data_IF_937812374893
#
_entry.id   IF_937812374893
#
_cell.length_a   1.000
_cell.length_b   1.000
_cell.length_c   1.000
_cell.angle_alpha   90.00
_cell.angle_beta   90.00
_cell.angle_gamma   90.00
#
_symmetry.space_group_name_H-M   'P 1'
#
loop_
_entity.id
_entity.type
_entity.pdbx_description
1 polymer ?
#
# COMPACT_ATOMS: atom_id res chain seq x y z
N UNK A 1 -9.90 11.82 14.23
CA UNK A 1 -9.58 11.22 12.87
C UNK A 1 -7.99 12.35 12.18
N UNK A 2 -7.09 11.82 12.39
CA UNK A 2 -5.70 12.79 12.05
C UNK A 2 -5.61 13.30 10.57
N UNK A 3 -5.35 14.02 10.30
CA UNK A 3 -5.39 14.66 8.76
C UNK A 3 -3.77 14.70 8.38
N UNK A 4 -3.37 14.42 7.15
CA UNK A 4 -2.49 15.18 6.85
C UNK A 4 -2.43 15.62 5.61
N UNK A 5 -1.71 16.88 5.79
CA UNK A 5 -1.68 17.53 4.49
C UNK A 5 -1.14 17.42 3.57
N UNK A 6 -0.49 17.78 1.99
CA UNK A 6 0.22 17.58 1.05
C UNK A 6 -0.22 18.99 0.31
N UNK A 7 1.36 19.91 0.60
CA UNK A 7 1.63 20.97 -0.57
C UNK A 7 1.70 20.26 -1.81
N UNK A 8 1.19 20.62 -3.08
CA UNK A 8 1.68 20.47 -3.94
C UNK A 8 2.31 21.61 -4.71
N UNK A 9 3.38 21.71 -5.81
CA UNK A 9 3.69 22.84 -6.61
C UNK A 9 5.12 23.52 -6.48
N UNK A 10 5.71 24.09 -7.53
CA UNK A 10 7.15 24.74 -7.58
C UNK A 10 6.94 25.28 -6.53
N UNK A 11 8.58 25.44 -6.52
CA UNK A 11 9.66 26.49 -5.41
C UNK A 11 8.83 27.55 -5.67
N UNK A 12 8.92 28.51 -4.62
CA UNK A 12 7.98 30.08 -4.13
C UNK A 12 7.09 29.81 -4.87
N UNK A 13 6.20 28.70 -4.90
CA UNK A 13 4.49 28.85 -5.76
C UNK A 13 3.04 29.52 -4.00
N UNK A 14 4.29 29.58 -3.12
CA UNK A 14 3.47 29.90 -1.77
C UNK A 14 3.01 29.26 -0.75
N UNK A 15 3.31 27.70 -1.02
CA UNK A 15 3.03 26.45 -0.44
C UNK A 15 3.35 26.66 1.32
N UNK A 16 4.90 26.55 1.44
CA UNK A 16 5.09 27.24 2.43
C UNK A 16 4.47 28.03 3.55
N UNK A 17 4.54 29.37 3.06
CA UNK A 17 3.66 30.31 3.32
C UNK A 17 2.11 29.29 4.11
N UNK A 18 1.14 28.65 3.46
CA UNK A 18 0.24 28.23 3.37
C UNK A 18 0.70 27.45 4.06
N UNK A 19 1.44 26.55 4.65
CA UNK A 19 1.76 25.26 5.43
C UNK A 19 1.59 25.63 6.99
N UNK A 20 2.48 26.91 7.05
CA UNK A 20 2.51 27.76 8.39
C UNK A 20 0.75 28.45 8.96
N UNK A 21 0.23 28.62 7.91
CA UNK A 21 -1.36 28.96 8.58
C UNK A 21 -2.17 27.70 8.95
N UNK A 22 -1.87 26.23 8.70
CA UNK A 22 -2.30 25.57 9.46
C UNK A 22 -2.27 25.24 10.69
N UNK A 23 -2.98 24.87 11.51
CA UNK A 23 -2.86 24.07 12.70
C UNK A 23 -2.15 22.41 12.73
N UNK A 24 -1.22 22.21 12.56
CA UNK A 24 -0.65 21.54 12.55
C UNK A 24 1.06 21.07 12.08
N UNK A 25 1.65 19.74 12.57
CA UNK A 25 3.12 19.80 13.00
C UNK A 25 3.42 19.96 11.73
N UNK A 26 4.14 20.74 11.50
CA UNK A 26 4.88 20.96 9.69
C UNK A 26 6.41 20.22 9.51
N UNK A 27 6.43 19.07 8.77
CA UNK A 27 7.47 18.81 8.03
C UNK A 27 7.86 18.69 7.02
N UNK A 28 8.93 19.20 6.53
CA UNK A 28 9.60 19.94 5.27
C UNK A 28 11.08 19.02 5.14
N UNK A 29 11.23 18.63 3.83
CA UNK A 29 12.67 17.70 3.47
C UNK A 29 13.58 19.37 3.68
N UNK A 30 13.36 20.06 3.50
CA UNK A 30 14.51 21.75 3.02
C UNK A 30 15.23 21.89 4.95
N UNK A 31 13.82 21.49 5.44
CA UNK A 31 14.51 21.46 6.90
C UNK A 31 15.02 20.27 7.63
N UNK A 32 15.06 19.00 7.61
CA UNK A 32 15.80 17.98 7.69
C UNK A 32 16.88 18.26 6.90
N UNK A 33 16.94 18.95 5.91
CA UNK A 33 18.13 18.95 4.78
C UNK A 33 19.55 19.73 5.85
N UNK A 34 18.59 21.19 6.30
CA UNK A 34 19.42 21.93 6.55
C UNK A 34 20.30 21.64 8.38
N UNK A 35 19.00 20.98 9.08
CA UNK A 35 19.08 20.68 10.29
C UNK A 35 20.75 19.86 10.06
N UNK A 36 20.80 18.61 8.95
CA UNK A 36 21.57 17.85 9.06
C UNK A 36 22.69 18.26 8.26
N UNK A 37 23.23 19.39 7.95
CA UNK A 37 24.57 20.59 6.88
C UNK A 37 24.18 19.36 5.68
N UNK A 38 23.29 19.13 4.70
CA UNK A 38 22.86 18.77 3.86
C UNK A 38 22.61 20.12 2.81
N UNK A 39 24.00 20.81 2.25
CA UNK A 39 23.86 21.53 1.42
C UNK A 39 24.15 20.82 -0.14
N UNK A 40 23.83 22.07 -1.26
CA UNK A 40 24.12 21.78 -2.81
C UNK A 40 25.67 20.96 -3.36
N UNK A 41 26.56 21.72 -2.09
CA UNK A 41 28.28 20.62 -2.29
C UNK A 41 28.08 19.74 -1.70
N UNK A 42 27.45 19.41 -0.41
CA UNK A 42 27.38 18.06 0.45
C UNK A 42 26.42 16.95 0.24
N UNK A 43 25.68 17.41 -0.87
CA UNK A 43 24.19 16.39 -1.01
C UNK A 43 25.28 15.04 -1.57
N UNK A 44 24.52 14.06 -1.51
CA UNK A 44 24.03 12.89 -1.80
C UNK A 44 22.93 11.66 -1.80
N UNK A 45 22.62 11.05 -2.94
CA UNK A 45 21.61 10.07 -2.64
C UNK A 45 21.24 9.82 -1.25
N UNK A 46 22.37 8.96 -0.69
CA UNK A 46 22.68 8.77 0.11
C UNK A 46 22.77 9.48 1.78
N UNK A 47 22.57 10.54 1.64
CA UNK A 47 22.32 11.64 2.76
C UNK A 47 20.87 12.31 2.60
N UNK A 48 20.29 12.13 1.21
CA UNK A 48 18.90 12.14 1.02
C UNK A 48 17.72 11.42 1.31
N UNK A 49 18.26 9.96 1.46
CA UNK A 49 17.15 8.81 1.94
C UNK A 49 17.75 8.61 3.24
N UNK A 50 18.56 9.08 4.27
CA UNK A 50 18.42 9.12 5.65
C UNK A 50 17.49 10.64 5.86
N UNK A 51 17.53 11.51 5.30
CA UNK A 51 16.73 12.91 5.71
C UNK A 51 15.75 12.42 4.93
N UNK A 52 14.56 11.78 4.26
CA UNK A 52 13.49 11.19 4.12
C UNK A 52 12.93 10.43 5.13
N UNK A 53 13.92 9.47 5.43
CA UNK A 53 13.65 7.95 6.32
C UNK A 53 13.33 9.55 7.80
N UNK A 54 14.24 10.22 8.45
CA UNK A 54 14.04 10.77 9.41
C UNK A 54 12.59 11.73 8.84
N UNK A 55 12.61 12.22 8.67
CA UNK A 55 11.25 13.00 8.30
C UNK A 55 10.42 12.26 8.36
N UNK A 56 10.25 11.27 7.34
CA UNK A 56 9.16 9.95 7.70
C UNK A 56 8.93 9.25 9.10
N UNK A 57 9.84 9.00 10.08
CA UNK A 57 10.10 8.46 11.52
C UNK A 57 9.34 9.38 11.96
N UNK A 58 9.28 11.08 12.05
CA UNK A 58 8.84 11.59 13.40
C UNK A 58 7.35 12.43 12.70
N UNK A 59 7.61 12.05 11.08
CA UNK A 59 5.99 12.61 10.77
C UNK A 59 5.07 11.07 10.86
N UNK A 60 5.46 10.07 11.48
CA UNK A 60 4.78 8.92 11.90
C UNK A 60 4.33 9.19 13.50
N UNK A 61 5.40 9.87 14.04
CA UNK A 61 5.37 9.34 15.56
C UNK A 61 4.46 10.89 15.99
N UNK A 62 4.36 11.60 14.90
CA UNK A 62 3.36 12.40 15.00
C UNK A 62 1.94 11.76 14.80
N UNK A 63 1.42 11.06 13.68
CA UNK A 63 0.85 10.72 13.17
C UNK A 63 -0.08 9.72 14.75
N UNK A 64 1.11 9.01 15.01
CA UNK A 64 0.69 7.75 16.01
C UNK A 64 0.35 8.53 17.05
N UNK A 65 0.36 9.76 17.62
CA UNK A 65 0.52 10.60 18.65
C UNK A 65 -0.96 11.45 18.57
N UNK A 66 -1.80 11.42 17.39
CA UNK A 66 -2.84 12.25 17.41
C UNK A 66 -2.85 13.25 16.37
N UNK A 67 -2.01 13.59 16.36
CA UNK A 67 -1.68 14.98 15.58
C UNK A 67 -1.74 15.16 14.21
N UNK A 68 -2.21 16.31 13.75
CA UNK A 68 -2.59 16.52 12.17
C UNK A 68 -1.15 17.00 11.74
N UNK A 69 -1.01 16.57 10.37
CA UNK A 69 0.81 17.32 10.21
C UNK A 69 0.31 17.39 8.58
N UNK A 70 1.62 18.13 8.06
CA UNK A 70 1.32 19.13 7.08
C UNK A 70 2.93 18.99 6.61
N UNK A 71 2.77 17.93 5.02
CA UNK A 71 4.09 17.53 4.58
C UNK A 71 4.18 18.81 3.12
N UNK A 72 5.40 19.90 3.89
CA UNK A 72 5.75 20.50 3.13
C UNK A 72 6.64 20.91 1.90
N UNK A 73 6.14 19.70 0.88
CA UNK A 73 7.35 19.45 -0.11
C UNK A 73 6.80 19.88 -1.44
N UNK A 74 7.81 19.17 -2.63
CA UNK A 74 6.96 19.83 -3.73
C UNK A 74 6.25 18.85 -4.83
N UNK A 75 5.90 17.47 -4.42
CA UNK A 75 5.19 16.31 -4.37
C UNK A 75 4.49 16.45 -5.96
N UNK A 76 5.45 16.70 -6.65
CA UNK A 76 5.69 17.03 -8.35
C UNK A 76 5.46 15.79 -8.79
N UNK A 77 6.04 14.76 -8.61
CA UNK A 77 6.04 13.44 -8.76
C UNK A 77 5.69 12.24 -7.85
N UNK A 78 5.45 11.19 -8.55
CA UNK A 78 4.38 10.01 -7.56
C UNK A 78 5.64 9.44 -5.96
N UNK A 79 6.61 9.58 -6.19
CA UNK A 79 7.83 8.90 -5.45
C UNK A 79 7.60 8.93 -4.26
N UNK A 80 7.59 10.67 -3.11
CA UNK A 80 7.36 10.79 -2.34
C UNK A 80 5.64 10.54 -1.81
N UNK A 81 4.62 10.83 -2.68
CA UNK A 81 3.28 10.75 -2.15
C UNK A 81 2.71 9.08 -1.86
N UNK A 82 3.79 8.53 -3.21
CA UNK A 82 3.56 6.75 -2.95
C UNK A 82 4.13 6.15 -1.33
N UNK A 83 5.31 7.02 -0.89
CA UNK A 83 5.67 6.37 0.53
C UNK A 83 5.29 6.87 1.32
N UNK A 84 4.45 8.43 1.52
CA UNK A 84 3.26 8.68 2.65
C UNK A 84 2.21 7.97 2.59
N UNK A 85 1.37 7.74 1.59
CA UNK A 85 0.36 6.46 1.36
C UNK A 85 0.39 5.60 1.72
N UNK A 86 1.99 4.91 1.68
CA UNK A 86 2.33 3.14 2.10
C UNK A 86 2.26 3.13 3.58
N UNK A 87 2.95 4.34 4.18
CA UNK A 87 3.57 4.40 5.60
C UNK A 87 2.42 4.74 6.46
N UNK A 88 0.84 5.46 5.79
CA UNK A 88 0.22 6.05 6.61
C UNK A 88 -1.31 5.67 6.48
N UNK A 89 -1.06 4.10 5.63
CA UNK A 89 -2.47 3.44 4.81
C UNK A 89 -2.98 2.92 6.21
N UNK A 90 -2.38 2.28 7.05
CA UNK A 90 -2.54 2.11 8.33
C UNK A 90 -2.44 2.27 9.77
N UNK A 91 -2.43 3.54 9.57
CA UNK A 91 -3.01 4.65 10.94
C UNK A 91 -4.04 5.45 10.48
N UNK A 92 -5.10 5.11 10.08
CA UNK A 92 -6.58 5.71 9.97
C UNK A 92 -6.58 6.93 9.67
N UNK A 93 -5.68 7.72 9.10
CA UNK A 93 -5.15 9.25 8.23
C UNK A 93 -6.57 9.88 7.12
N UNK A 94 -6.62 10.46 7.13
CA UNK A 94 -7.38 11.40 6.05
C UNK A 94 -6.39 12.40 5.27
N UNK A 95 -6.02 12.44 3.79
CA UNK A 95 -4.99 13.02 3.51
C UNK A 95 -6.14 13.93 2.47
N UNK A 96 -5.38 15.33 2.25
CA UNK A 96 -5.82 16.82 2.16
C UNK A 96 -4.54 17.15 1.20
N UNK A 97 -5.20 17.22 -0.18
CA UNK A 97 -4.03 18.36 -0.90
C UNK A 97 -4.18 19.61 -0.91
N UNK A 98 -3.59 20.18 -0.70
CA UNK A 98 -3.26 22.12 -1.31
C UNK A 98 -2.54 22.01 -2.28
N UNK A 99 -3.32 22.68 -3.75
CA UNK A 99 -2.62 22.41 -4.88
C UNK A 99 -2.33 23.94 -5.19
N UNK A 100 -1.10 23.64 -5.37
CA UNK A 100 -0.20 25.04 -6.00
C UNK A 100 0.70 24.90 -7.72
N UNK A 101 -0.20 23.93 -8.01
CA UNK A 101 0.58 23.85 -9.42
C UNK A 101 -0.09 24.86 -10.34
N UNK A 102 -1.33 25.45 -10.02
CA UNK A 102 -1.51 26.38 -10.96
C UNK A 102 -0.75 27.84 -11.16
N UNK A 103 0.86 27.94 -9.75
CA UNK A 103 1.27 29.14 -10.24
C UNK A 103 1.97 29.20 -11.24
N UNK A 104 2.43 30.23 -12.36
CA UNK A 104 3.61 30.16 -13.30
C UNK A 104 4.76 29.73 -13.00
N UNK A 105 5.58 29.06 -13.62
CA UNK A 105 6.63 28.42 -13.68
C UNK A 105 7.19 30.39 -13.94
N UNK A 106 6.91 30.79 -14.16
CA UNK A 106 7.73 32.73 -14.49
C UNK A 106 8.12 33.14 -13.62
N UNK A 107 6.03 32.91 -12.55
CA UNK A 107 5.88 33.88 -11.29
C UNK A 107 6.78 32.87 -10.16
N UNK A 108 6.87 31.89 -10.41
CA UNK A 108 7.82 31.14 -9.13
C UNK A 108 9.20 31.53 -9.73
N UNK A 109 9.82 31.58 -10.70
CA UNK A 109 11.35 32.34 -10.74
C UNK A 109 11.58 33.77 -10.12
N UNK A 110 9.95 34.50 -10.76
CA UNK A 110 10.12 35.87 -9.62
C UNK A 110 10.29 35.99 -8.19
N UNK A 111 9.28 35.11 -8.08
CA UNK A 111 9.34 35.24 -6.19
C UNK A 111 10.58 34.76 -5.68
N UNK A 112 11.15 34.15 -6.21
CA UNK A 112 12.78 33.38 -5.67
C UNK A 112 13.54 34.40 -6.29
N UNK A 113 13.44 34.81 -6.75
CA UNK A 113 14.81 35.92 -7.54
C UNK A 113 14.90 36.74 -6.00
N UNK A 114 13.37 37.58 -5.35
CA UNK A 114 12.82 38.15 -4.67
C UNK A 114 13.26 37.87 -3.15
N UNK A 115 13.98 36.93 -2.83
CA UNK A 115 13.86 36.03 -1.35
C UNK A 115 15.01 36.66 -1.20
N UNK A 116 15.17 36.37 0.29
CA UNK A 116 16.53 37.19 1.37
C UNK A 116 17.17 35.97 1.45
N UNK A 117 16.64 34.75 1.64
CA UNK A 117 17.30 33.72 1.95
C UNK A 117 16.79 32.32 1.19
N UNK A 118 17.55 30.86 0.90
CA UNK A 118 16.59 29.85 0.68
C UNK A 118 16.59 29.95 -1.21
N UNK A 119 17.23 30.25 -1.63
CA UNK A 119 16.72 30.79 -3.41
C UNK A 119 17.40 29.33 -3.99
N UNK A 120 15.95 28.67 -4.35
CA UNK A 120 16.37 27.66 -5.59
C UNK A 120 16.60 27.77 -6.53
N UNK A 121 16.78 29.02 -7.52
CA UNK A 121 17.07 29.34 -8.49
C UNK A 121 16.43 29.22 -9.48
N UNK A 122 16.20 29.69 -10.86
CA UNK A 122 15.65 29.78 -12.23
C UNK A 122 15.48 28.09 -12.80
N UNK A 123 17.71 27.80 -13.25
CA UNK A 123 17.54 26.57 -13.64
C UNK A 123 16.21 25.20 -13.07
N UNK A 124 16.94 25.34 -11.67
CA UNK A 124 16.42 23.90 -10.71
C UNK A 124 14.85 24.18 -11.05
N UNK A 125 14.21 25.38 -10.99
CA UNK A 125 12.60 25.77 -10.80
C UNK A 125 11.91 25.38 -12.56
N UNK A 126 13.08 25.15 -13.23
CA UNK A 126 12.26 24.56 -14.74
C UNK A 126 12.84 23.47 -15.05
N UNK A 127 13.84 22.84 -14.24
CA UNK A 127 13.98 21.25 -14.58
C UNK A 127 12.82 20.44 -13.78
N UNK A 128 11.70 20.88 -12.35
CA UNK A 128 11.13 20.71 -11.70
C UNK A 128 9.57 20.76 -12.58
N UNK A 129 9.78 22.19 -13.26
CA UNK A 129 8.29 22.12 -13.70
C UNK A 129 8.84 21.19 -15.02
N UNK A 130 9.53 21.05 -15.70
CA UNK A 130 9.36 19.96 -16.92
C UNK A 130 9.49 18.41 -16.74
N UNK A 131 10.00 18.20 -15.06
CA UNK A 131 9.27 17.06 -14.65
C UNK A 131 8.15 16.62 -14.29
N UNK A 132 7.46 17.67 -14.11
CA UNK A 132 5.97 17.80 -13.34
C UNK A 132 5.30 17.62 -15.13
N UNK A 133 5.49 18.43 -15.55
CA UNK A 133 4.74 18.52 -17.04
C UNK A 133 4.89 16.81 -17.69
N UNK A 134 5.57 16.62 -17.87
CA UNK A 134 6.49 15.02 -18.06
C UNK A 134 5.57 13.90 -17.23
N UNK A 135 5.47 14.07 -15.68
CA UNK A 135 5.11 13.13 -14.92
C UNK A 135 3.04 13.39 -15.41
N UNK A 136 2.79 14.61 -15.59
CA UNK A 136 1.24 14.85 -15.80
C UNK A 136 0.98 14.12 -17.41
N UNK A 137 1.68 14.31 -18.47
CA UNK A 137 1.47 13.54 -19.66
C UNK A 137 1.16 11.78 -19.17
N UNK A 138 1.76 11.38 -18.48
CA UNK A 138 1.96 10.50 -18.07
C UNK A 138 0.93 9.84 -16.98
N UNK A 139 0.15 10.87 -16.94
CA UNK A 139 -1.54 10.36 -16.16
C UNK A 139 -0.65 11.02 -14.22
N UNK A 140 -0.06 11.36 -14.11
CA UNK A 140 0.16 11.32 -12.75
C UNK A 140 -0.44 12.73 -12.51
N UNK A 141 -1.13 12.99 -11.30
CA UNK A 141 -2.45 13.70 -10.57
C UNK A 141 -1.67 13.54 -9.24
N UNK A 142 -1.51 14.61 -8.25
CA UNK A 142 -1.68 13.95 -6.75
C UNK A 142 -3.14 15.11 -6.24
N UNK A 143 -3.98 14.18 -5.70
CA UNK A 143 -5.41 14.17 -5.75
C UNK A 143 -6.09 13.50 -4.29
N UNK A 144 -6.84 14.24 -3.44
CA UNK A 144 -7.28 13.64 -2.45
C UNK A 144 -7.78 12.11 -2.49
N UNK A 145 -8.88 11.95 -4.05
CA UNK A 145 -9.17 10.75 -3.93
C UNK A 145 -8.35 9.72 -4.41
N UNK A 146 -6.94 10.09 -5.27
CA UNK A 146 -5.69 9.42 -4.43
C UNK A 146 -5.06 8.73 -3.56
N UNK A 147 -4.78 9.96 -3.09
CA UNK A 147 -4.22 9.72 -1.74
C UNK A 147 -5.25 8.91 -0.80
N UNK A 148 -6.50 9.20 -0.72
CA UNK A 148 -7.47 8.31 0.18
C UNK A 148 -7.68 7.02 -0.36
N UNK A 149 -8.40 6.55 -1.62
CA UNK A 149 -8.42 5.35 -2.19
C UNK A 149 -7.90 4.46 -1.88
N UNK A 150 -6.43 4.19 -1.18
CA UNK A 150 -6.31 3.07 -0.39
C UNK A 150 -5.78 3.18 0.77
N UNK A 151 -6.99 3.73 1.90
CA UNK A 151 -7.24 3.81 3.17
C UNK A 151 -6.81 2.38 3.94
N UNK A 152 -5.97 2.33 4.40
CA UNK A 152 -5.92 0.91 5.38
C UNK A 152 -6.99 1.07 6.44
N UNK A 153 -8.10 0.69 6.41
CA UNK A 153 -9.35 0.55 7.54
C UNK A 153 -8.92 -0.68 8.44
N UNK A 154 -8.77 -0.62 9.71
CA UNK A 154 -8.10 -1.57 10.56
C UNK A 154 -9.57 -2.37 10.36
N UNK A 155 -9.57 -3.93 10.20
CA UNK A 155 -10.79 -4.92 10.44
C UNK A 155 -11.44 -4.91 11.43
N UNK A 156 -12.17 -5.07 11.54
CA UNK A 156 -13.09 -5.27 12.92
C UNK A 156 -12.36 -6.91 13.45
N UNK A 157 -11.79 -6.70 14.70
CA UNK A 157 -11.23 -7.83 15.40
C UNK A 157 -12.48 -9.40 15.58
N UNK A 158 -11.62 -10.25 15.02
CA UNK A 158 -12.35 -11.77 14.86
C UNK A 158 -12.41 -12.32 16.57
N UNK A 159 -13.24 -12.48 17.32
CA UNK A 159 -13.37 -13.36 18.02
C UNK A 159 -13.65 -14.92 17.47
N UNK A 160 -13.02 -16.14 18.39
CA UNK A 160 -12.87 -17.51 17.56
C UNK A 160 -14.11 -18.24 18.66
N UNK A 161 -14.70 -18.97 17.30
CA UNK A 161 -16.27 -19.07 17.61
C UNK A 161 -16.41 -20.63 17.46
N UNK A 162 -15.94 -21.50 19.07
CA UNK A 162 -15.87 -22.79 18.86
C UNK A 162 -16.80 -24.09 18.42
N UNK A 163 -17.51 -22.78 18.42
CA UNK A 163 -19.01 -23.52 18.04
C UNK A 163 -19.33 -23.81 16.66
N UNK A 164 -18.96 -23.02 15.91
CA UNK A 164 -18.73 -23.59 14.44
C UNK A 164 -17.89 -24.42 14.02
N UNK A 165 -17.59 -24.97 12.34
CA UNK A 165 -16.88 -25.57 12.01
C UNK A 165 -15.79 -24.78 11.69
N UNK A 166 -14.67 -25.66 12.54
CA UNK A 166 -13.35 -25.08 11.78
C UNK A 166 -12.38 -24.78 10.43
N UNK A 167 -12.11 -23.99 9.79
CA UNK A 167 -11.53 -23.73 9.00
C UNK A 167 -10.07 -22.99 9.14
N UNK A 168 -8.99 -23.59 7.65
CA UNK A 168 -7.98 -23.14 7.18
C UNK A 168 -8.59 -22.24 6.28
N UNK A 169 -7.60 -20.72 6.38
CA UNK A 169 -7.80 -20.15 5.35
C UNK A 169 -6.31 -20.40 4.43
N UNK A 170 -6.18 -20.51 3.31
CA UNK A 170 -5.12 -20.29 2.45
C UNK A 170 -5.47 -19.18 1.12
N UNK A 171 -4.30 -18.36 1.13
CA UNK A 171 -4.13 -17.89 -0.31
C UNK A 171 -3.43 -18.74 -1.26
N UNK A 172 -3.33 -18.25 -2.60
CA UNK A 172 -3.06 -19.08 -3.57
C UNK A 172 -1.27 -18.64 -4.08
N UNK A 173 -1.34 -17.22 -4.85
CA UNK A 173 -0.60 -16.54 -5.73
C UNK A 173 1.03 -15.94 -4.78
N UNK A 174 1.90 -17.22 -4.76
CA UNK A 174 3.12 -16.67 -3.29
C UNK A 174 2.99 -17.60 -2.33
N UNK A 175 1.87 -18.53 -2.42
CA UNK A 175 1.11 -19.31 -1.21
C UNK A 175 1.35 -20.37 -1.97
N UNK A 176 0.34 -21.41 -2.31
CA UNK A 176 0.60 -22.84 -2.72
C UNK A 176 0.32 -22.79 -4.22
N UNK A 177 0.97 -21.61 -4.98
CA UNK A 177 0.97 -21.40 -6.48
C UNK A 177 2.31 -20.49 -6.42
N UNK A 178 3.53 -20.45 -7.43
CA UNK A 178 4.22 -19.76 -7.27
C UNK A 178 4.72 -19.76 -9.08
N UNK A 179 4.16 -17.96 -9.17
CA UNK A 179 4.26 -17.94 -10.56
C UNK A 179 5.76 -17.76 -10.89
N UNK A 180 6.08 -18.15 -12.45
CA UNK A 180 7.71 -17.82 -12.94
C UNK A 180 7.51 -16.50 -13.77
N UNK A 181 8.90 -16.09 -13.89
CA UNK A 181 9.07 -14.98 -14.73
C UNK A 181 8.66 -14.77 -16.05
N UNK A 182 7.61 -15.86 -16.64
CA UNK A 182 6.77 -15.64 -17.65
C UNK A 182 5.66 -14.89 -17.67
N UNK A 183 4.77 -15.24 -16.41
CA UNK A 183 3.68 -14.22 -16.09
C UNK A 183 4.00 -13.59 -14.71
N UNK A 184 3.42 -12.18 -15.31
CA UNK A 184 2.38 -10.66 -14.74
C UNK A 184 1.72 -11.05 -13.57
N UNK A 185 2.16 -10.20 -12.22
CA UNK A 185 1.07 -10.60 -11.30
C UNK A 185 -0.45 -9.99 -11.91
N UNK A 186 -0.81 -9.69 -12.98
CA UNK A 186 -2.04 -9.87 -13.89
C UNK A 186 -2.62 -10.67 -14.15
N UNK A 187 -1.76 -11.14 -15.26
CA UNK A 187 -1.83 -12.12 -15.97
C UNK A 187 -2.50 -13.36 -15.86
N UNK A 188 -3.80 -13.43 -15.81
CA UNK A 188 -4.85 -14.46 -15.19
C UNK A 188 -5.20 -15.57 -16.47
N UNK A 189 -4.90 -14.80 -17.40
CA UNK A 189 -4.76 -15.80 -18.52
C UNK A 189 -3.99 -17.35 -18.96
N UNK A 190 -2.73 -17.15 -17.75
CA UNK A 190 -1.73 -17.78 -17.24
C UNK A 190 -1.42 -18.80 -16.39
N UNK A 191 -2.81 -18.86 -15.39
CA UNK A 191 -2.48 -19.51 -14.17
C UNK A 191 -2.15 -20.83 -14.14
N UNK A 192 -2.68 -21.24 -14.95
CA UNK A 192 -2.50 -22.80 -15.33
C UNK A 192 -0.82 -23.33 -15.57
N UNK A 193 0.28 -22.17 -16.10
CA UNK A 193 1.61 -22.19 -15.60
C UNK A 193 2.20 -22.43 -14.48
N UNK A 194 1.27 -21.80 -13.16
CA UNK A 194 2.63 -21.53 -11.92
C UNK A 194 2.92 -22.80 -11.83
N UNK A 195 4.32 -22.80 -11.08
CA UNK A 195 4.50 -24.02 -10.45
C UNK A 195 4.19 -24.44 -8.91
N UNK A 196 3.83 -25.74 -8.32
CA UNK A 196 3.26 -25.97 -6.95
C UNK A 196 4.26 -25.30 -6.26
N UNK A 197 4.06 -25.37 -4.83
CA UNK A 197 4.58 -24.74 -3.71
C UNK A 197 4.36 -25.87 -2.85
N UNK A 198 5.72 -26.83 -2.67
CA UNK A 198 5.10 -28.48 -2.43
C UNK A 198 5.04 -28.12 -1.20
N UNK A 199 6.25 -27.90 -0.56
CA UNK A 199 5.97 -27.91 1.28
C UNK A 199 4.59 -27.05 1.85
N UNK A 200 4.04 -25.96 1.26
CA UNK A 200 2.41 -25.40 1.85
C UNK A 200 1.75 -26.29 1.16
N UNK A 201 1.46 -26.76 -0.07
CA UNK A 201 0.59 -27.72 -0.28
C UNK A 201 0.78 -29.27 0.80
N UNK A 202 1.81 -29.54 1.13
CA UNK A 202 2.08 -30.99 1.95
C UNK A 202 1.36 -30.51 3.03
N UNK A 203 1.31 -28.99 3.61
CA UNK A 203 1.34 -28.68 5.08
C UNK A 203 -0.69 -28.69 4.95
N UNK A 204 -1.43 -28.03 3.72
CA UNK A 204 -2.51 -27.99 3.79
C UNK A 204 -3.25 -29.64 3.78
N UNK A 205 -2.66 -30.65 2.21
CA UNK A 205 -3.45 -31.25 2.22
C UNK A 205 -3.43 -32.52 3.77
N UNK A 206 -2.72 -32.02 4.79
CA UNK A 206 -2.71 -32.89 5.95
C UNK A 206 -4.00 -32.51 6.65
N UNK A 207 -4.79 -31.50 6.11
CA UNK A 207 -6.37 -30.86 6.50
C UNK A 207 -7.11 -31.53 5.12
N UNK A 208 -7.47 -31.42 4.76
CA UNK A 208 -7.95 -31.28 3.37
C UNK A 208 -8.70 -33.15 3.31
N UNK A 209 -9.88 -33.04 3.33
CA UNK A 209 -10.48 -34.23 3.35
C UNK A 209 -11.27 -34.89 5.25
N UNK A 210 -10.48 -34.14 6.48
CA UNK A 210 -10.99 -34.19 7.45
C UNK A 210 -12.35 -33.60 7.58
N UNK A 211 -13.27 -33.98 8.38
CA UNK A 211 -14.03 -33.97 8.37
C UNK A 211 -14.82 -32.87 9.60
N UNK A 212 -13.26 -32.25 10.54
CA UNK A 212 -13.62 -31.46 11.16
C UNK A 212 -12.90 -29.85 11.20
N UNK A 213 -12.59 -29.65 9.74
CA UNK A 213 -11.60 -29.03 9.33
C UNK A 213 -12.29 -28.43 8.07
N UNK A 214 -12.50 -27.44 7.22
CA UNK A 214 -12.30 -27.13 6.31
C UNK A 214 -11.06 -26.09 5.59
N UNK A 215 -11.10 -26.47 4.37
CA UNK A 215 -9.81 -25.48 3.70
C UNK A 215 -10.44 -24.60 2.60
N UNK A 216 -10.50 -23.54 3.00
CA UNK A 216 -10.82 -22.26 1.93
C UNK A 216 -9.28 -21.45 1.18
N UNK A 217 -9.69 -21.18 -0.27
CA UNK A 217 -9.07 -20.54 -0.79
C UNK A 217 -9.58 -19.11 -0.83
N UNK A 218 -8.58 -18.13 -0.49
CA UNK A 218 -8.84 -16.62 -0.62
C UNK A 218 -7.70 -16.39 -1.33
N UNK A 219 -8.07 -15.34 -2.43
CA UNK A 219 -7.44 -14.91 -3.57
C UNK A 219 -7.76 -13.67 -3.59
N UNK A 220 -6.62 -12.92 -4.32
CA UNK A 220 -6.52 -11.61 -4.87
C UNK A 220 -6.69 -11.84 -6.15
N UNK A 221 -6.58 -12.78 -6.99
CA UNK A 221 -6.80 -13.08 -8.28
C UNK A 221 -8.68 -12.50 -8.91
N UNK A 222 -8.59 -12.11 -9.88
CA UNK A 222 -9.86 -11.60 -10.44
C UNK A 222 -10.85 -12.74 -10.79
N UNK A 223 -12.08 -12.94 -10.75
CA UNK A 223 -13.10 -14.15 -10.42
C UNK A 223 -13.05 -14.63 -12.03
N UNK A 224 -12.99 -13.31 -13.03
CA UNK A 224 -12.90 -14.03 -14.41
C UNK A 224 -11.95 -15.76 -14.38
N UNK A 225 -10.79 -15.24 -13.44
CA UNK A 225 -9.96 -16.29 -13.42
C UNK A 225 -10.33 -17.80 -12.63
N UNK A 226 -11.37 -18.34 -12.24
CA UNK A 226 -12.38 -18.49 -11.35
C UNK A 226 -12.19 -20.15 -11.95
N UNK A 227 -12.50 -20.51 -13.10
CA UNK A 227 -12.42 -21.76 -13.86
C UNK A 227 -11.01 -22.08 -13.80
N UNK A 228 -9.64 -21.82 -14.70
CA UNK A 228 -8.48 -21.87 -14.51
C UNK A 228 -7.70 -22.54 -13.04
N UNK A 229 -8.10 -21.63 -12.03
CA UNK A 229 -7.90 -21.74 -11.00
C UNK A 229 -7.94 -22.42 -9.95
N UNK A 230 -9.53 -22.98 -10.06
CA UNK A 230 -10.05 -23.97 -9.92
C UNK A 230 -9.70 -25.84 -10.37
N UNK A 231 -9.49 -25.27 -11.95
CA UNK A 231 -8.62 -26.86 -11.98
C UNK A 231 -7.14 -26.86 -11.76
N UNK A 232 -6.50 -25.47 -11.63
CA UNK A 232 -5.15 -25.96 -11.26
C UNK A 232 -5.12 -26.55 -10.06
N UNK A 233 -6.08 -25.81 -8.92
CA UNK A 233 -6.62 -26.56 -7.46
C UNK A 233 -6.54 -28.02 -7.54
N UNK A 234 -7.52 -28.21 -8.67
CA UNK A 234 -7.81 -29.96 -8.78
C UNK A 234 -6.17 -30.59 -8.74
N UNK A 235 -5.78 -29.92 -9.86
CA UNK A 235 -4.72 -30.56 -10.37
C UNK A 235 -3.09 -31.00 -9.75
N UNK A 236 -3.07 -29.55 -8.44
CA UNK A 236 -2.01 -29.77 -7.90
C UNK A 236 -1.82 -29.63 -6.45
N UNK A 237 -3.56 -30.69 -5.93
CA UNK A 237 -3.77 -30.45 -4.36
C UNK A 237 -4.82 -31.63 -4.51
N UNK A 238 -4.24 -32.71 -3.37
CA UNK A 238 -5.25 -33.72 -3.46
C UNK A 238 -6.65 -33.24 -2.15
N UNK A 239 -7.45 -33.05 -3.29
CA UNK A 239 -8.53 -32.72 -2.75
C UNK A 239 -9.93 -33.30 -2.69
N UNK A 240 -9.53 -35.01 -2.56
CA UNK A 240 -10.29 -35.96 -2.82
C UNK A 240 -11.89 -35.72 -3.50
N UNK A 241 -11.72 -35.49 -4.60
CA UNK A 241 -13.02 -35.20 -5.64
C UNK A 241 -13.91 -34.46 -5.22
N UNK A 242 -13.39 -33.27 -3.81
CA UNK A 242 -14.06 -32.13 -3.38
C UNK A 242 -13.86 -30.83 -4.67
N UNK A 243 -15.16 -30.16 -4.80
CA UNK A 243 -15.16 -28.86 -4.86
C UNK A 243 -14.24 -27.87 -3.89
N UNK A 244 -12.93 -27.57 -4.20
CA UNK A 244 -12.56 -26.33 -3.31
C UNK A 244 -13.14 -24.88 -3.09
N UNK A 245 -13.97 -24.59 -1.86
CA UNK A 245 -14.20 -23.78 -1.77
C UNK A 245 -13.11 -22.52 -2.14
N UNK A 246 -13.71 -21.40 -2.49
CA UNK A 246 -12.52 -20.58 -2.94
C UNK A 246 -13.53 -19.00 -3.28
N UNK A 247 -12.85 -18.44 -2.49
CA UNK A 247 -13.40 -16.78 -2.80
C UNK A 247 -12.01 -16.12 -3.23
N UNK A 248 -12.62 -15.14 -4.49
CA UNK A 248 -11.86 -14.37 -5.50
C UNK A 248 -12.39 -13.15 -5.42
N UNK A 249 -11.29 -12.06 -5.85
CA UNK A 249 -12.04 -10.55 -6.17
C UNK A 249 -12.62 -10.85 -7.56
N UNK A 250 -14.02 -9.68 -7.13
CA UNK A 250 -14.82 -9.23 -8.23
C UNK A 250 -13.86 -9.03 -9.33
N UNK A 251 -14.55 -9.08 -10.80
CA UNK A 251 -13.51 -8.41 -12.00
C UNK A 251 -13.73 -7.32 -12.30
N UNK A 252 -12.70 -6.44 -11.96
CA UNK A 252 -12.95 -5.14 -12.36
C UNK A 252 -12.22 -4.19 -11.27
N UNK A 253 -12.16 -4.99 -9.65
CA UNK A 253 -11.91 -4.54 -8.60
C UNK A 253 -10.18 -5.04 -8.41
N UNK A 254 -9.36 -3.17 -8.26
CA UNK A 254 -8.68 -2.94 -8.44
C UNK A 254 -7.81 -2.50 -7.25
N UNK A 255 -8.81 -2.92 -6.00
CA UNK A 255 -8.37 -2.41 -4.60
C UNK A 255 -7.03 -2.89 -4.21
N UNK A 256 -6.27 -2.47 -3.07
CA UNK A 256 -5.15 -3.28 -2.31
C UNK A 256 -6.06 -4.98 -2.01
N UNK A 257 -5.21 -6.14 -1.84
CA UNK A 257 -5.31 -7.14 -1.91
C UNK A 257 -5.69 -7.18 -0.14
N UNK A 258 -5.85 -6.46 0.88
CA UNK A 258 -6.14 -6.74 2.27
C UNK A 258 -7.10 -6.08 2.31
N UNK A 259 -8.00 -5.30 1.29
CA UNK A 259 -9.36 -4.73 1.69
C UNK A 259 -10.13 -5.73 1.15
N UNK A 260 -9.88 -5.97 0.36
CA UNK A 260 -10.50 -7.19 -0.71
C UNK A 260 -10.81 -8.58 -0.08
N UNK A 261 -9.62 -8.89 0.41
CA UNK A 261 -9.54 -10.92 1.73
C UNK A 261 -10.24 -9.94 2.71
N UNK A 262 -10.27 -8.60 3.35
CA UNK A 262 -11.01 -8.35 4.78
C UNK A 262 -12.39 -8.33 4.37
N UNK A 263 -12.81 -8.19 3.38
CA UNK A 263 -14.41 -8.36 3.10
C UNK A 263 -14.89 -9.70 2.49
N UNK A 264 -14.15 -10.28 1.85
CA UNK A 264 -14.83 -11.72 1.73
C UNK A 264 -14.63 -12.46 3.01
N UNK A 265 -13.46 -12.13 3.96
CA UNK A 265 -13.51 -12.40 5.02
C UNK A 265 -15.02 -12.28 6.04
N UNK A 266 -15.35 -10.79 5.81
CA UNK A 266 -16.58 -10.71 6.69
C UNK A 266 -17.94 -11.19 5.77
N UNK A 267 -17.72 -11.68 4.71
CA UNK A 267 -19.04 -11.77 3.98
C UNK A 267 -18.94 -13.72 4.12
N UNK A 268 -18.26 -14.12 3.93
CA UNK A 268 -17.95 -15.69 3.91
C UNK A 268 -17.27 -16.52 4.73
N UNK A 269 -16.76 -15.90 6.19
CA UNK A 269 -15.97 -16.59 7.12
C UNK A 269 -16.39 -16.22 7.90
N UNK A 270 -16.36 -15.17 9.00
CA UNK A 270 -16.24 -14.27 10.20
C UNK A 270 -17.55 -15.20 10.54
N UNK A 271 -18.88 -15.52 10.47
CA UNK A 271 -19.40 -15.61 11.13
C UNK A 271 -20.39 -17.33 10.82
N UNK A 272 -19.67 -17.87 10.20
CA UNK A 272 -19.29 -19.52 9.54
C UNK A 272 -18.44 -20.46 9.78
N UNK A 273 -17.48 -20.06 10.16
CA UNK A 273 -15.97 -20.87 10.89
C UNK A 273 -15.35 -20.05 11.98
N UNK A 274 -14.78 -21.05 12.56
CA UNK A 274 -13.56 -20.93 13.43
C UNK A 274 -12.31 -21.07 13.04
N UNK A 275 -11.95 -20.12 12.44
CA UNK A 275 -10.40 -20.22 11.92
C UNK A 275 -9.42 -20.16 12.89
N UNK A 276 -8.96 -21.69 12.61
CA UNK A 276 -7.66 -21.87 12.97
C UNK A 276 -6.38 -21.20 12.96
N UNK A 277 -5.65 -21.29 11.61
CA UNK A 277 -4.67 -20.25 11.38
C UNK A 277 -5.08 -19.29 9.77
N UNK A 278 -4.36 -18.92 9.35
CA UNK A 278 -4.66 -18.42 7.82
C UNK A 278 -2.56 -18.40 7.31
N UNK A 279 -2.62 -19.09 5.53
CA UNK A 279 -1.17 -19.16 4.98
C UNK A 279 -1.36 -17.78 4.29
N UNK A 280 -0.51 -17.20 4.21
CA UNK A 280 -0.75 -16.02 2.82
C UNK A 280 0.89 -15.56 2.73
N UNK A 281 1.40 -15.03 1.92
CA UNK A 281 2.75 -14.49 1.71
C UNK A 281 3.06 -12.98 1.69
N UNK A 282 1.76 -12.36 1.64
CA UNK A 282 1.99 -10.74 0.67
C UNK A 282 1.79 -10.13 3.02
N UNK A 283 3.11 -9.13 3.15
CA UNK A 283 2.91 -8.35 4.64
C UNK A 283 1.98 -7.47 4.75
N UNK A 284 1.36 -6.99 3.41
CA UNK A 284 0.19 -6.02 3.97
C UNK A 284 -0.82 -7.12 4.30
N UNK A 285 -1.12 -8.09 3.73
CA UNK A 285 -2.02 -9.15 4.05
C UNK A 285 -2.09 -9.54 5.26
N UNK A 286 -0.90 -9.98 5.81
CA UNK A 286 -0.29 -10.42 6.75
C UNK A 286 -0.78 -10.11 8.02
N UNK A 287 -0.54 -8.68 8.04
CA UNK A 287 -1.01 -7.50 8.81
C UNK A 287 -2.30 -7.39 9.18
N UNK A 288 -3.12 -7.66 8.11
CA UNK A 288 -4.88 -7.15 8.45
C UNK A 288 -4.86 -8.90 9.05
N UNK A 289 -4.49 -9.86 8.61
CA UNK A 289 -5.30 -11.28 8.87
C UNK A 289 -4.50 -11.25 10.68
N UNK A 290 -3.57 -10.83 11.09
CA UNK A 290 -3.23 -10.31 12.72
C UNK A 290 -3.92 -9.42 13.02
N UNK A 291 -4.10 -7.94 13.08
CA UNK A 291 -5.10 -7.08 13.19
C UNK A 291 -6.14 -7.61 13.21
N UNK A 292 -6.71 -8.32 12.43
CA UNK A 292 -8.40 -9.29 12.74
C UNK A 292 -8.05 -9.98 13.98
N UNK A 293 -6.71 -10.39 14.44
CA UNK A 293 -6.64 -11.51 15.84
C UNK A 293 -6.44 -12.83 15.35
N UNK A 294 -6.03 -13.27 14.00
CA UNK A 294 -6.06 -14.23 13.46
C UNK A 294 -4.67 -15.06 13.69
N UNK A 295 -4.42 -16.26 13.66
CA UNK A 295 -2.76 -16.52 13.42
C UNK A 295 -2.52 -16.61 12.36
N UNK A 296 -1.31 -15.69 11.74
CA UNK A 296 -1.69 -15.73 9.94
C UNK A 296 -0.05 -16.40 10.22
N UNK A 297 0.34 -17.21 9.31
CA UNK A 297 1.56 -17.77 8.67
C UNK A 297 2.08 -17.42 7.54
N UNK A 298 3.14 -16.54 7.87
CA UNK A 298 4.07 -15.99 6.72
C UNK A 298 4.57 -17.05 5.60
N UNK A 299 4.38 -17.39 4.63
CA UNK A 299 4.64 -18.93 3.87
C UNK A 299 6.36 -18.24 3.21
N UNK A 300 6.24 -16.92 2.79
CA UNK A 300 7.67 -16.22 1.82
C UNK A 300 7.49 -14.77 2.41
N UNK A 301 8.46 -13.90 2.22
CA UNK A 301 8.71 -12.89 1.83
C UNK A 301 7.65 -11.70 1.33
N UNK A 302 7.31 -10.85 1.26
CA UNK A 302 6.06 -10.46 0.88
C UNK A 302 5.53 -9.28 0.83
N UNK A 303 6.79 -8.48 0.67
CA UNK A 303 7.18 -6.81 0.58
C UNK A 303 6.47 -6.06 -0.60
N UNK A 304 6.03 -6.61 -1.55
CA UNK A 304 5.66 -5.79 -2.78
C UNK A 304 4.23 -5.48 -2.75
#
# INVERSE_FOLDING_TARGET
MTTVFLMTGLPASGKTSFARTLDALRFSLDDYRAMMGIGRETWSDAKEAVAIEAMMASATAAVKSGYDIVIDNTHLVPRLPKMYRKAFSSLGVTFKIHDFTNVSEQECITRDAQRTSGHVGADIIRKLAARHADATKNGWRLTDKWMNTAQWISPKPYDSQPDLPSAILCDIDGTVAIHGDERGHYDYDKVSTDAPNESVIYLIEQFVGRHDVEVIFMSGREDRARQDTTEWLHENISLYNRTPQLFMRATGDHRPDYIVKSELFDEHIRNKYDVRFVCDDRDQVIKMWRELGLTALQVAPGDF
#
